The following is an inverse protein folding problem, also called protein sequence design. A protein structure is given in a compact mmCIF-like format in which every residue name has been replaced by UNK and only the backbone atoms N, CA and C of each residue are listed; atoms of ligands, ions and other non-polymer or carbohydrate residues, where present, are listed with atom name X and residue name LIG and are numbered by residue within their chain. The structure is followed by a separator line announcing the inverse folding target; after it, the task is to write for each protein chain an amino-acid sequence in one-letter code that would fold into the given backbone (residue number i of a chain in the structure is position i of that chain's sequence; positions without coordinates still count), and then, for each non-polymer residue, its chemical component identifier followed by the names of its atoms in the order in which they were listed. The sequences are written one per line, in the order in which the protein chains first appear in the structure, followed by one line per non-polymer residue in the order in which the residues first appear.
data_IF_997264938415
#
_entry.id   IF_997264938415
#
_cell.length_a   1.000
_cell.length_b   1.000
_cell.length_c   1.000
_cell.angle_alpha   90.00
_cell.angle_beta   90.00
_cell.angle_gamma   90.00
#
_symmetry.space_group_name_H-M   'P 1'
#
loop_
_entity.id
_entity.type
_entity.pdbx_description
1 polymer ?
#
# COMPACT_ATOMS: atom_id res chain seq x y z
N UNK A 1 -3.22 -15.04 -16.27
CA UNK A 1 -4.21 -15.95 -15.91
C UNK A 1 -4.53 -15.73 -14.47
N UNK A 2 -3.39 -16.58 -13.66
CA UNK A 2 -3.20 -16.59 -12.37
C UNK A 2 -4.20 -15.57 -11.46
N UNK A 3 -3.13 -14.40 -11.90
CA UNK A 3 -2.93 -13.27 -10.52
C UNK A 3 -4.51 -12.54 -10.83
N UNK A 4 -5.58 -12.42 -12.02
CA UNK A 4 -6.63 -12.66 -12.15
C UNK A 4 -7.78 -13.23 -11.18
N UNK A 5 -7.28 -14.62 -10.99
CA UNK A 5 -8.22 -15.38 -10.83
C UNK A 5 -7.58 -15.35 -8.81
N UNK A 6 -6.77 -15.59 -8.80
CA UNK A 6 -6.24 -14.79 -6.90
C UNK A 6 -6.89 -12.98 -6.79
N UNK A 7 -7.24 -12.30 -7.50
CA UNK A 7 -8.10 -11.27 -7.22
C UNK A 7 -9.14 -11.09 -7.30
N UNK A 8 -9.95 -12.10 -7.78
CA UNK A 8 -11.22 -12.16 -8.15
C UNK A 8 -11.50 -12.75 -6.88
N UNK A 9 -11.10 -14.29 -6.35
CA UNK A 9 -10.89 -14.78 -5.09
C UNK A 9 -11.27 -14.18 -4.23
N UNK A 10 -10.13 -13.42 -4.19
CA UNK A 10 -10.22 -11.91 -2.91
C UNK A 10 -11.40 -11.02 -2.71
N UNK A 11 -11.42 -10.82 -3.60
CA UNK A 11 -12.96 -9.71 -4.48
C UNK A 11 -14.40 -10.45 -3.46
N UNK A 12 -14.28 -12.30 -3.69
CA UNK A 12 -15.62 -13.06 -3.47
C UNK A 12 -15.45 -12.84 -2.14
N UNK A 13 -14.18 -13.41 -1.62
CA UNK A 13 -14.44 -13.35 0.23
C UNK A 13 -13.79 -12.08 0.85
N UNK A 14 -13.62 -11.06 0.59
CA UNK A 14 -14.06 -9.67 0.99
C UNK A 14 -15.60 -9.79 1.14
N UNK A 15 -16.16 -10.09 -0.13
CA UNK A 15 -17.55 -10.12 -0.35
C UNK A 15 -18.45 -11.17 0.83
N UNK A 16 -17.98 -11.70 0.86
CA UNK A 16 -18.93 -13.35 1.71
C UNK A 16 -18.49 -12.86 3.32
N UNK A 17 -17.31 -12.31 3.22
CA UNK A 17 -16.77 -11.98 4.72
C UNK A 17 -17.73 -10.73 5.30
N UNK A 18 -18.22 -9.73 4.57
CA UNK A 18 -18.97 -8.29 4.97
C UNK A 18 -20.60 -8.90 5.26
N UNK A 19 -21.08 -10.07 4.24
CA UNK A 19 -21.92 -10.46 4.42
C UNK A 19 -22.31 -11.36 5.23
N UNK A 20 -21.20 -12.46 5.91
CA UNK A 20 -21.38 -12.42 7.62
C UNK A 20 -21.41 -12.32 8.45
N UNK A 21 -20.31 -10.39 8.49
CA UNK A 21 -20.36 -9.83 9.49
C UNK A 21 -21.95 -9.39 9.85
N UNK A 22 -22.50 -8.73 8.61
CA UNK A 22 -23.53 -8.36 8.35
C UNK A 22 -25.06 -8.99 9.27
N UNK A 23 -24.95 -10.71 8.73
CA UNK A 23 -25.72 -11.63 9.64
C UNK A 23 -25.48 -12.12 11.25
N UNK A 24 -24.22 -11.73 11.44
CA UNK A 24 -23.77 -12.28 12.66
C UNK A 24 -24.12 -10.81 13.83
N UNK A 25 -24.01 -9.58 13.17
CA UNK A 25 -24.79 -8.14 13.60
C UNK A 25 -26.12 -8.23 14.07
N UNK A 26 -26.89 -9.06 13.16
CA UNK A 26 -28.46 -9.29 13.49
C UNK A 26 -28.75 -10.29 13.81
N UNK A 27 -28.13 -11.08 14.73
CA UNK A 27 -28.27 -12.24 15.15
C UNK A 27 -28.32 -13.29 14.22
N UNK A 28 -28.19 -13.59 13.26
CA UNK A 28 -28.72 -14.23 12.23
C UNK A 28 -28.06 -15.53 12.49
N UNK A 29 -26.62 -15.92 12.80
CA UNK A 29 -25.65 -16.67 13.11
C UNK A 29 -24.87 -16.64 14.34
N UNK A 30 -24.56 -17.55 14.46
CA UNK A 30 -23.68 -17.56 16.14
C UNK A 30 -22.14 -16.99 15.81
N UNK A 31 -21.96 -16.26 17.26
CA UNK A 31 -20.18 -15.86 16.98
C UNK A 31 -19.31 -17.52 16.41
N UNK A 32 -19.90 -18.16 16.47
CA UNK A 32 -18.75 -19.41 16.28
C UNK A 32 -18.87 -20.24 14.91
N UNK A 33 -19.80 -19.51 14.15
CA UNK A 33 -20.16 -19.88 12.86
C UNK A 33 -19.65 -18.89 11.84
N UNK A 34 -19.59 -17.69 12.71
CA UNK A 34 -19.20 -16.39 11.95
C UNK A 34 -17.22 -16.32 11.89
N UNK A 35 -16.83 -16.98 12.97
CA UNK A 35 -15.60 -17.60 13.28
C UNK A 35 -14.92 -18.21 12.64
N UNK A 36 -15.60 -19.13 12.29
CA UNK A 36 -15.27 -20.13 11.66
C UNK A 36 -15.05 -20.23 10.20
N UNK A 37 -16.03 -19.89 9.52
CA UNK A 37 -16.07 -19.23 8.51
C UNK A 37 -15.17 -17.92 7.98
N UNK A 38 -15.14 -17.31 8.62
CA UNK A 38 -14.22 -16.54 8.75
C UNK A 38 -12.59 -16.43 8.78
N UNK A 39 -12.33 -17.71 9.45
CA UNK A 39 -11.19 -17.92 9.49
C UNK A 39 -11.18 -18.99 8.37
N UNK A 40 -12.06 -19.84 7.71
CA UNK A 40 -11.44 -20.76 6.45
C UNK A 40 -11.15 -19.98 5.53
N UNK A 41 -11.91 -19.00 5.21
CA UNK A 41 -11.75 -17.59 3.98
C UNK A 41 -10.77 -17.42 4.44
N UNK A 42 -10.11 -16.51 5.29
CA UNK A 42 -8.74 -16.22 5.83
C UNK A 42 -8.00 -17.17 5.25
N UNK A 43 -7.62 -18.95 5.71
CA UNK A 43 -6.78 -19.46 5.03
C UNK A 43 -6.85 -20.01 4.15
N UNK A 44 -7.70 -19.73 3.12
CA UNK A 44 -7.64 -19.74 1.71
C UNK A 44 -7.39 -19.17 0.90
N UNK A 45 -7.26 -17.83 0.95
CA UNK A 45 -6.84 -16.83 0.87
C UNK A 45 -4.98 -16.85 1.14
N UNK A 46 -4.56 -16.87 2.14
CA UNK A 46 -3.65 -17.32 2.65
C UNK A 46 -2.48 -18.12 1.77
N UNK A 47 -3.20 -19.02 1.83
CA UNK A 47 -2.63 -20.82 0.77
C UNK A 47 -2.85 -20.25 -0.19
N UNK A 48 -3.43 -19.45 -0.98
CA UNK A 48 -3.43 -19.43 -2.77
C UNK A 48 -2.38 -17.98 -2.87
N UNK A 49 -2.46 -17.25 -2.27
CA UNK A 49 -1.41 -16.41 -2.25
C UNK A 49 -0.25 -16.91 -1.65
N UNK A 50 -0.05 -17.31 -0.80
CA UNK A 50 1.41 -18.11 -0.94
C UNK A 50 1.94 -19.21 -2.09
N UNK A 51 1.36 -20.17 -2.74
CA UNK A 51 1.35 -20.54 -3.94
C UNK A 51 1.30 -19.99 -5.33
N UNK A 52 0.92 -18.51 -5.58
CA UNK A 52 1.20 -17.58 -6.44
C UNK A 52 2.67 -17.05 -6.08
N UNK A 53 2.80 -16.42 -5.05
CA UNK A 53 4.57 -16.43 -4.57
C UNK A 53 5.67 -17.34 -4.72
N UNK A 54 5.09 -18.32 -4.23
CA UNK A 54 5.95 -19.83 -4.75
C UNK A 54 6.41 -20.10 -6.21
N UNK A 55 5.39 -20.07 -6.95
CA UNK A 55 4.74 -20.52 -8.54
C UNK A 55 5.70 -19.01 -8.81
N UNK A 56 5.99 -17.72 -8.78
CA UNK A 56 6.74 -16.61 -9.12
C UNK A 56 8.33 -16.64 -8.46
N UNK A 57 8.67 -16.96 -7.57
CA UNK A 57 9.76 -17.37 -7.00
C UNK A 57 10.05 -18.87 -7.22
N UNK A 58 10.14 -19.59 -7.96
CA UNK A 58 9.97 -20.63 -8.78
C UNK A 58 10.97 -20.33 -10.39
N UNK A 59 9.80 -19.54 -10.91
CA UNK A 59 9.95 -19.41 -12.50
C UNK A 59 10.84 -17.77 -12.37
N UNK A 60 11.58 -16.88 -11.40
CA UNK A 60 11.64 -15.71 -11.65
C UNK A 60 13.21 -15.75 -12.79
N UNK A 61 13.41 -16.98 -13.11
CA UNK A 61 14.82 -16.61 -13.92
C UNK A 61 13.98 -17.02 -15.57
N UNK A 62 12.69 -17.73 -15.63
CA UNK A 62 12.03 -17.53 -16.84
C UNK A 62 11.30 -16.61 -16.79
N UNK A 63 10.35 -16.10 -15.72
CA UNK A 63 9.34 -14.82 -15.90
C UNK A 63 10.03 -13.47 -14.74
N UNK A 64 10.91 -13.46 -15.35
CA UNK A 64 11.69 -12.08 -14.56
C UNK A 64 10.69 -10.90 -14.54
N UNK A 65 9.91 -11.35 -15.37
CA UNK A 65 8.81 -9.60 -15.81
C UNK A 65 7.63 -9.47 -14.31
N UNK A 66 6.93 -11.17 -14.45
CA UNK A 66 6.29 -11.40 -13.65
C UNK A 66 6.30 -11.33 -12.37
N UNK A 67 7.71 -11.80 -11.87
CA UNK A 67 7.86 -11.79 -10.40
C UNK A 67 8.01 -10.17 -10.23
N UNK A 68 9.30 -9.39 -11.06
CA UNK A 68 9.16 -7.91 -10.52
C UNK A 68 8.02 -7.35 -10.68
N UNK A 69 6.92 -7.59 -11.21
CA UNK A 69 5.60 -6.94 -11.69
C UNK A 69 5.25 -6.87 -9.88
N UNK A 70 4.75 -8.11 -9.69
CA UNK A 70 4.32 -8.68 -8.43
C UNK A 70 4.78 -8.07 -7.36
N UNK A 71 6.04 -7.73 -7.23
CA UNK A 71 7.18 -7.06 -6.22
C UNK A 71 6.58 -5.85 -6.32
N UNK A 72 6.87 -4.99 -7.43
CA UNK A 72 6.23 -3.50 -7.49
C UNK A 72 5.16 -3.47 -6.97
N UNK A 73 4.60 -3.94 -7.71
CA UNK A 73 2.79 -4.11 -7.13
C UNK A 73 2.47 -3.69 -5.59
N UNK A 74 3.29 -4.86 -5.16
CA UNK A 74 3.44 -4.89 -3.47
C UNK A 74 3.95 -4.11 -2.80
N UNK A 75 5.26 -3.35 -2.90
CA UNK A 75 6.06 -2.25 -2.41
C UNK A 75 5.41 -1.72 -3.42
N UNK A 76 4.17 -0.79 -3.61
CA UNK A 76 3.43 0.15 -3.33
C UNK A 76 2.98 0.87 -2.71
N UNK A 77 4.02 1.36 -1.90
CA UNK A 77 3.65 1.86 -0.37
C UNK A 77 2.94 3.51 -1.05
N UNK A 78 2.27 3.91 -0.42
CA UNK A 78 1.86 5.15 -1.03
C UNK A 78 2.91 6.06 -0.69
N UNK A 79 3.48 6.24 -1.96
CA UNK A 79 5.28 7.13 -1.89
C UNK A 79 4.41 8.34 -2.73
N UNK A 80 3.07 8.74 -2.42
CA UNK A 80 2.85 10.42 -3.01
C UNK A 80 4.03 11.44 -1.50
N UNK A 81 4.40 11.80 -2.56
CA UNK A 81 5.07 13.43 -1.34
C UNK A 81 3.79 13.98 -1.17
N UNK A 82 4.16 13.79 0.12
CA UNK A 82 2.64 14.60 1.16
C UNK A 82 2.80 15.93 0.28
N UNK A 83 1.37 16.32 0.04
CA UNK A 83 0.89 18.18 -0.39
C UNK A 83 1.67 19.07 0.25
N UNK A 84 2.63 19.73 -0.57
CA UNK A 84 3.42 20.66 0.16
C UNK A 84 3.00 22.10 0.67
N UNK A 85 3.11 22.08 1.69
CA UNK A 85 2.34 23.22 2.32
C UNK A 85 3.20 24.49 2.25
N UNK A 86 2.52 25.87 2.35
CA UNK A 86 3.19 27.30 2.41
C UNK A 86 3.73 27.66 3.58
N UNK A 87 4.21 28.72 3.43
CA UNK A 87 4.55 29.31 4.85
C UNK A 87 3.15 29.09 5.82
N UNK A 88 2.07 29.72 5.81
CA UNK A 88 0.78 29.80 5.95
C UNK A 88 0.02 28.21 6.48
N UNK A 89 0.68 27.76 5.83
CA UNK A 89 -0.42 25.88 6.49
C UNK A 89 -1.27 25.78 5.02
N UNK A 90 -1.24 26.35 3.84
CA UNK A 90 -2.14 26.37 2.80
C UNK A 90 -1.29 25.40 1.97
N UNK A 91 -2.40 24.77 1.13
CA UNK A 91 -1.68 23.62 0.18
C UNK A 91 -0.90 24.65 -1.16
N UNK A 92 0.34 24.45 -1.53
CA UNK A 92 1.02 24.80 -2.63
C UNK A 92 0.44 24.32 -3.52
N UNK A 93 -0.28 24.90 -4.67
CA UNK A 93 -1.19 24.84 -5.52
C UNK A 93 -0.70 25.08 -6.94
N UNK A 94 0.18 25.80 -6.94
CA UNK A 94 0.99 26.50 -8.24
C UNK A 94 2.26 25.84 -8.81
N UNK A 95 3.24 25.30 -9.80
CA UNK A 95 4.28 25.04 -9.04
C UNK A 95 5.36 26.14 -9.26
N UNK A 96 4.96 27.20 -8.89
CA UNK A 96 5.69 28.18 -8.29
C UNK A 96 5.81 28.04 -7.12
N UNK A 97 4.55 28.23 -6.43
CA UNK A 97 4.40 28.23 -4.60
C UNK A 97 5.33 26.69 -4.29
N UNK A 98 5.52 25.78 -4.78
CA UNK A 98 6.18 24.76 -4.85
C UNK A 98 7.63 24.76 -4.49
N UNK A 99 7.98 25.48 -5.46
CA UNK A 99 8.98 25.97 -5.88
C UNK A 99 10.04 26.90 -4.94
N UNK A 100 8.59 27.74 -4.86
CA UNK A 100 9.33 28.65 -3.31
C UNK A 100 9.20 28.11 -2.25
N UNK A 101 8.15 27.02 -1.71
CA UNK A 101 8.73 26.34 -0.56
C UNK A 101 9.48 25.26 -0.22
N UNK A 102 9.74 24.47 -1.42
CA UNK A 102 11.55 23.90 -1.70
C UNK A 102 12.66 24.57 -1.86
N UNK A 103 12.65 25.50 -2.15
CA UNK A 103 13.85 26.49 -2.51
C UNK A 103 13.91 27.47 -1.17
N UNK A 104 13.09 27.81 0.05
CA UNK A 104 12.98 28.09 1.57
C UNK A 104 13.39 27.15 2.64
N UNK A 105 12.61 26.03 2.17
CA UNK A 105 13.51 24.62 2.95
C UNK A 105 15.23 24.35 2.82
N UNK A 106 15.51 24.38 1.35
CA UNK A 106 16.80 23.92 1.03
C UNK A 106 17.58 25.17 1.67
N UNK A 107 17.11 26.50 1.46
CA UNK A 107 18.11 28.11 2.05
C UNK A 107 18.16 28.01 3.61
N UNK A 108 17.22 27.23 4.50
CA UNK A 108 17.21 27.19 5.75
C UNK A 108 18.42 25.71 6.50
N UNK A 109 18.45 25.03 5.68
CA UNK A 109 19.23 23.99 5.82
C UNK A 109 20.93 24.47 5.46
N UNK A 110 21.31 25.16 4.65
CA UNK A 110 22.36 25.81 4.39
C UNK A 110 22.81 26.94 5.29
N UNK A 111 22.21 27.70 5.78
CA UNK A 111 22.31 28.72 7.10
C UNK A 111 23.51 28.29 8.32
N UNK A 112 24.32 27.56 7.71
CA UNK A 112 25.68 26.90 8.52
C UNK A 112 27.02 27.90 8.67
N UNK A 113 27.50 28.47 9.48
CA UNK A 113 28.56 29.37 9.36
C UNK A 113 29.27 29.79 8.58
N UNK A 114 29.00 31.51 8.12
CA UNK A 114 29.64 32.67 7.81
C UNK A 114 31.22 32.51 9.10
N UNK A 115 31.66 32.04 9.03
CA UNK A 115 33.16 31.81 10.22
C UNK A 115 33.81 33.01 9.06
N UNK A 116 34.48 34.48 9.43
CA UNK A 116 35.11 35.14 9.06
C UNK A 116 36.77 34.18 9.01
N UNK A 117 36.88 34.36 7.39
CA UNK A 117 38.36 33.46 7.61
C UNK A 117 39.14 34.91 7.97
N UNK A 118 40.14 34.80 8.79
CA UNK A 118 41.50 35.19 9.26
C UNK A 118 42.15 35.43 7.74
N UNK A 119 43.17 36.58 7.90
CA UNK A 119 43.36 36.97 6.75
C UNK A 119 44.89 36.40 7.16
#
# INVERSE_FOLDING_TARGET
MQVALVSHQRSQDDKSKRELHRQWKQGQVTWEEYRDTACLCSDGVGKAKAQLELNLARDANNNKKGFYRYINQKRKAKESVPPLLNKNGDLASTDEEKAEVLNDFFASVFSGNRSPHPS
#
